data_IF_088748351830
#
_entry.id   IF_088748351830
#
_cell.length_a   1.000
_cell.length_b   1.000
_cell.length_c   1.000
_cell.angle_alpha   90.00
_cell.angle_beta   90.00
_cell.angle_gamma   90.00
#
_symmetry.space_group_name_H-M   'P 1'
#
loop_
_entity.id
_entity.type
_entity.pdbx_description
1 polymer ?
#
# COMPACT_ATOMS: atom_id res chain seq x y z
N UNK A 1 -8.96 10.75 6.45
CA UNK A 1 -8.45 9.19 6.32
C UNK A 1 -7.75 9.45 5.60
N UNK A 2 -6.83 10.08 4.15
CA UNK A 2 -5.87 9.34 3.72
C UNK A 2 -4.77 9.57 4.26
N UNK A 3 -4.46 10.84 5.13
CA UNK A 3 -3.56 10.88 6.04
C UNK A 3 -3.33 9.52 7.18
N UNK A 4 -4.36 9.40 7.66
CA UNK A 4 -4.47 8.47 8.44
C UNK A 4 -4.09 6.68 7.81
N UNK A 5 -4.78 6.83 6.77
CA UNK A 5 -3.93 5.22 5.84
C UNK A 5 -2.73 5.63 5.70
N UNK A 6 -1.72 6.30 5.60
CA UNK A 6 -0.63 6.85 5.08
C UNK A 6 0.32 6.54 6.62
N UNK A 7 -0.20 7.01 7.62
CA UNK A 7 0.41 6.40 8.67
C UNK A 7 0.25 5.19 9.50
N UNK A 8 -0.75 4.47 9.32
CA UNK A 8 -1.05 3.42 9.48
C UNK A 8 -0.37 2.38 8.73
N UNK A 9 0.12 3.01 7.12
CA UNK A 9 1.24 2.00 6.39
C UNK A 9 2.15 2.47 6.88
N UNK A 10 2.74 3.47 7.67
CA UNK A 10 4.24 3.71 7.70
C UNK A 10 4.69 2.94 9.01
N UNK A 11 4.00 3.32 9.97
CA UNK A 11 3.83 2.26 11.33
C UNK A 11 3.59 0.97 11.20
N UNK A 12 3.24 0.04 10.06
CA UNK A 12 3.32 -0.90 9.64
C UNK A 12 4.28 -1.52 9.46
N UNK A 13 5.15 -0.92 8.23
CA UNK A 13 6.63 -1.06 7.45
C UNK A 13 7.13 -0.97 8.70
N UNK A 14 8.02 -0.31 9.11
CA UNK A 14 8.29 0.26 10.06
C UNK A 14 8.94 -0.89 11.34
N UNK A 15 7.54 -1.21 11.84
CA UNK A 15 7.09 -2.25 12.79
C UNK A 15 7.85 -3.85 11.97
N UNK A 16 7.45 -4.23 10.87
CA UNK A 16 7.98 -5.24 10.16
C UNK A 16 9.65 -5.34 10.07
N UNK A 17 10.18 -4.08 9.77
CA UNK A 17 11.64 -3.70 9.58
C UNK A 17 11.88 -3.33 8.44
N UNK A 18 11.00 -2.88 7.30
CA UNK A 18 11.44 -2.64 6.14
C UNK A 18 12.07 -1.11 6.19
N UNK A 19 12.79 -0.62 5.04
CA UNK A 19 13.56 0.24 5.09
C UNK A 19 13.16 1.49 3.84
N UNK A 20 12.39 1.26 3.03
CA UNK A 20 12.41 1.72 1.79
C UNK A 20 10.97 0.99 1.74
N UNK A 21 10.03 2.24 1.10
CA UNK A 21 8.89 2.41 0.11
C UNK A 21 9.05 3.07 -0.50
N UNK A 22 7.98 2.96 -1.59
CA UNK A 22 8.00 3.35 -2.96
C UNK A 22 6.25 3.42 -3.58
N UNK A 23 5.85 4.61 -4.05
CA UNK A 23 4.65 5.25 -3.62
C UNK A 23 4.54 5.22 -5.32
N UNK A 24 3.84 4.76 -6.39
CA UNK A 24 3.36 4.66 -7.82
C UNK A 24 2.42 5.27 -7.83
N UNK A 25 1.89 6.28 -8.39
CA UNK A 25 0.87 7.38 -8.90
C UNK A 25 0.36 7.55 -10.12
N UNK A 26 -0.33 7.62 -10.64
CA UNK A 26 -0.82 8.49 -11.96
C UNK A 26 -0.34 9.48 -12.05
N UNK A 27 -0.21 10.36 -13.10
CA UNK A 27 0.37 11.19 -13.81
C UNK A 27 -1.35 12.33 -14.14
N UNK A 28 -1.40 13.40 -14.18
CA UNK A 28 -2.42 13.52 -13.11
C UNK A 28 -4.01 13.51 -13.63
N UNK A 29 -4.32 12.89 -12.63
CA UNK A 29 -5.94 12.97 -12.11
C UNK A 29 -5.68 14.32 -11.26
N UNK A 30 -6.38 15.30 -11.33
CA UNK A 30 -6.47 17.01 -10.34
C UNK A 30 -5.86 16.90 -9.19
N UNK A 31 -5.99 15.86 -8.50
CA UNK A 31 -5.05 15.98 -6.63
C UNK A 31 -4.05 15.09 -6.87
N UNK A 32 -2.86 14.30 -7.98
CA UNK A 32 -1.85 13.52 -7.27
C UNK A 32 -0.97 14.39 -7.21
N UNK A 33 -0.35 15.32 -7.20
CA UNK A 33 0.52 16.26 -7.05
C UNK A 33 0.48 16.72 -5.40
N UNK A 34 -0.71 16.80 -5.17
CA UNK A 34 -0.91 17.23 -3.26
C UNK A 34 -0.79 16.19 -2.71
N UNK A 35 -1.48 15.00 -3.39
CA UNK A 35 -1.74 13.62 -2.67
C UNK A 35 0.28 13.58 -3.07
N UNK A 36 0.87 13.19 -3.06
CA UNK A 36 2.79 13.20 -3.36
C UNK A 36 3.40 13.79 -2.33
N UNK A 37 3.03 15.21 -2.30
CA UNK A 37 3.64 16.05 -1.12
C UNK A 37 2.76 15.42 -0.07
N UNK A 38 1.79 15.23 0.11
CA UNK A 38 1.11 14.61 1.78
C UNK A 38 1.81 13.72 1.93
N UNK A 39 2.29 12.33 1.15
CA UNK A 39 3.09 11.39 1.67
C UNK A 39 4.63 11.23 1.76
N UNK A 40 5.01 12.29 1.42
CA UNK A 40 6.18 12.71 1.62
C UNK A 40 6.40 13.42 2.74
N UNK A 41 5.53 14.34 2.96
CA UNK A 41 5.30 15.20 4.61
C UNK A 41 5.41 14.05 5.92
N UNK A 42 4.04 12.84 5.56
CA UNK A 42 3.56 12.29 6.80
C UNK A 42 4.69 10.76 6.58
N UNK A 43 5.32 10.74 5.59
CA UNK A 43 6.35 9.46 5.91
C UNK A 43 7.68 10.24 6.03
N UNK A 44 8.31 11.47 6.26
CA UNK A 44 9.59 12.26 6.45
C UNK A 44 9.66 11.63 7.81
N UNK A 45 8.66 11.71 9.19
CA UNK A 45 8.39 11.33 10.25
C UNK A 45 8.71 9.70 10.71
N UNK A 46 9.25 9.00 9.64
CA UNK A 46 9.69 7.68 10.05
C UNK A 46 10.61 7.31 9.52
N UNK A 47 11.47 6.21 9.72
CA UNK A 47 12.44 6.18 9.20
C UNK A 47 12.79 4.97 8.27
N UNK A 48 12.02 5.39 6.96
CA UNK A 48 11.75 4.79 5.92
C UNK A 48 12.01 5.67 5.24
N UNK A 49 13.45 5.17 4.03
CA UNK A 49 13.69 5.94 2.71
C UNK A 49 12.78 5.96 2.01
N UNK A 50 11.89 6.83 1.26
CA UNK A 50 10.21 7.09 0.80
C UNK A 50 10.44 8.02 -0.36
N UNK A 51 9.90 7.02 -1.54
CA UNK A 51 9.91 7.86 -2.52
C UNK A 51 8.06 7.66 -2.94
N UNK A 52 8.16 8.75 -4.00
CA UNK A 52 7.01 8.76 -4.79
C UNK A 52 6.69 9.21 -5.99
N UNK A 53 6.58 8.19 -7.05
CA UNK A 53 7.11 8.65 -8.59
C UNK A 53 5.66 8.66 -9.26
N UNK A 54 5.60 9.52 -9.93
CA UNK A 54 4.25 10.10 -10.90
C UNK A 54 4.39 9.20 -12.82
N UNK A 55 3.09 8.05 -12.88
CA UNK A 55 3.75 7.29 -13.73
C UNK A 55 2.65 7.64 -15.06
N UNK A 56 3.17 7.20 -16.09
CA UNK A 56 1.40 7.78 -17.10
C UNK A 56 0.64 6.20 -16.50
N UNK A 57 0.89 5.33 -15.98
CA UNK A 57 0.36 4.00 -15.58
C UNK A 57 0.85 3.46 -14.88
N UNK A 58 0.55 3.52 -13.33
CA UNK A 58 1.29 2.80 -12.08
C UNK A 58 0.92 1.21 -12.51
N UNK A 59 0.20 0.50 -12.93
CA UNK A 59 -0.78 -0.45 -12.96
C UNK A 59 0.59 -1.38 -13.68
N UNK A 60 0.87 -0.86 -14.95
CA UNK A 60 1.53 -1.31 -15.87
C UNK A 60 3.45 -1.09 -15.15
N UNK A 61 3.77 -0.69 -14.23
CA UNK A 61 5.19 -0.20 -13.30
C UNK A 61 5.09 -1.31 -12.50
N UNK A 62 3.82 -1.37 -11.69
CA UNK A 62 3.44 -2.68 -10.48
C UNK A 62 3.25 -4.11 -11.33
N UNK A 63 3.31 -4.39 -12.27
CA UNK A 63 3.08 -5.87 -12.99
C UNK A 63 4.51 -6.05 -12.93
N UNK A 64 5.40 -5.15 -13.07
CA UNK A 64 6.98 -5.81 -13.43
C UNK A 64 7.81 -5.70 -11.41
N UNK A 65 6.99 -5.50 -10.79
CA UNK A 65 7.90 -5.22 -8.82
C UNK A 65 7.21 -6.58 -8.13
N UNK A 66 8.21 -6.56 -7.41
CA UNK A 66 8.29 -7.57 -6.46
C UNK A 66 7.73 -6.76 -5.05
N UNK A 67 7.25 -7.46 -4.35
CA UNK A 67 7.16 -6.78 -2.38
C UNK A 67 5.73 -5.09 -2.83
N UNK A 68 4.83 -6.08 -3.83
CA UNK A 68 4.31 -5.43 -4.29
C UNK A 68 2.72 -5.58 -2.65
N UNK A 69 2.06 -3.93 -2.99
CA UNK A 69 0.82 -3.93 -1.89
C UNK A 69 -0.06 -2.84 -2.59
N UNK A 70 -1.00 -3.55 -3.16
CA UNK A 70 -2.38 -3.28 -3.51
C UNK A 70 -3.55 -4.15 -3.11
N UNK A 71 -4.88 -3.54 -3.46
CA UNK A 71 -5.88 -4.42 -3.05
C UNK A 71 -6.58 -4.56 -4.48
N UNK A 72 -6.15 -3.91 -5.41
CA UNK A 72 -6.35 -4.73 -6.98
C UNK A 72 -5.63 -6.08 -7.40
N UNK A 73 -6.85 -6.70 -7.75
CA UNK A 73 -6.53 -8.48 -8.09
C UNK A 73 -5.79 -8.15 -9.33
N UNK A 74 -6.10 -7.37 -10.25
CA UNK A 74 -5.27 -7.30 -11.46
C UNK A 74 -3.83 -7.43 -11.24
N UNK A 75 -3.61 -6.23 -10.69
CA UNK A 75 -2.31 -5.61 -10.41
C UNK A 75 -1.36 -6.92 -9.56
N UNK A 76 -2.42 -7.69 -8.50
CA UNK A 76 -1.78 -8.98 -7.70
C UNK A 76 -1.54 -10.11 -8.05
N UNK A 77 -2.38 -10.20 -9.28
CA UNK A 77 -1.87 -11.46 -10.37
C UNK A 77 -0.77 -11.49 -11.12
N UNK A 78 -0.47 -10.38 -11.60
CA UNK A 78 0.36 -9.94 -12.70
C UNK A 78 1.83 -9.46 -11.64
N UNK A 79 1.57 -9.03 -10.75
CA UNK A 79 3.28 -8.49 -10.35
C UNK A 79 3.92 -9.66 -9.54
N UNK A 80 5.34 -9.64 -9.76
CA UNK A 80 6.17 -10.40 -9.42
C UNK A 80 6.07 -11.39 -7.89
N UNK A 81 5.86 -10.72 -6.87
CA UNK A 81 4.86 -10.71 -5.77
C UNK A 81 4.75 -9.62 -5.11
N UNK A 82 3.38 -10.49 -3.94
CA UNK A 82 2.84 -9.26 -3.35
C UNK A 82 3.12 -9.65 -1.43
N UNK A 83 2.94 -8.63 -1.09
CA UNK A 83 2.35 -8.59 0.65
C UNK A 83 1.33 -8.50 0.56
N UNK A 84 0.16 -9.27 1.86
CA UNK A 84 -1.22 -9.10 1.56
C UNK A 84 -1.65 -8.18 3.20
N UNK A 85 -1.11 -6.97 3.32
CA UNK A 85 -1.12 -6.06 3.84
C UNK A 85 -1.74 -5.35 4.37
N UNK A 86 -2.66 -5.37 3.86
CA UNK A 86 -4.73 -4.77 3.76
C UNK A 86 -4.60 -6.24 5.32
N UNK A 87 -5.03 -6.93 5.02
CA UNK A 87 -5.79 -8.07 6.24
C UNK A 87 -4.62 -8.03 7.28
N UNK A 88 -3.37 -7.29 7.68
CA UNK A 88 -2.34 -7.28 8.33
C UNK A 88 -2.98 -5.78 9.04
N UNK A 89 -2.90 -4.95 8.72
CA UNK A 89 -3.67 -3.56 8.97
C UNK A 89 -4.91 -3.66 9.80
N UNK A 90 -6.12 -4.28 9.16
CA UNK A 90 -7.01 -4.99 9.58
C UNK A 90 -7.49 -5.42 10.81
N UNK A 91 -6.46 -6.42 10.98
CA UNK A 91 -6.42 -7.21 12.03
C UNK A 91 -5.84 -6.97 13.32
N UNK A 92 -4.98 -5.46 13.23
CA UNK A 92 -4.53 -4.70 13.99
C UNK A 92 -5.56 -3.73 14.47
N UNK A 93 -6.37 -3.18 13.94
CA UNK A 93 -7.43 -2.48 14.30
C UNK A 93 -8.34 -3.35 15.17
N UNK A 94 -8.58 -3.10 16.76
CA UNK A 94 -9.10 -3.74 17.45
C UNK A 94 -10.09 -4.20 17.52
N UNK A 95 -11.14 -3.02 17.00
CA UNK A 95 -12.41 -2.63 16.76
C UNK A 95 -13.11 -3.56 14.75
N UNK A 96 -11.86 -3.85 14.20
CA UNK A 96 -12.36 -4.72 12.89
C UNK A 96 -12.44 -5.81 12.89
N UNK A 97 -13.67 -5.74 12.40
CA UNK A 97 -14.26 -7.26 11.89
C UNK A 97 -13.81 -7.94 10.93
N UNK A 98 -13.19 -9.36 10.94
CA UNK A 98 -12.26 -9.90 9.65
C UNK A 98 -12.70 -11.04 9.66
N UNK A 99 -13.68 -11.52 8.69
CA UNK A 99 -14.71 -12.33 8.29
C UNK A 99 -13.36 -13.21 7.11
N UNK A 100 -13.40 -14.37 7.40
CA UNK A 100 -12.31 -15.47 6.99
C UNK A 100 -13.17 -16.34 5.66
N UNK A 101 -13.31 -16.33 4.61
CA UNK A 101 -14.08 -17.36 3.96
C UNK A 101 -13.22 -18.34 3.48
N UNK A 102 -11.68 -18.62 3.64
CA UNK A 102 -11.16 -19.91 3.02
C UNK A 102 -11.56 -20.67 3.73
N UNK A 103 -11.94 -20.91 5.26
CA UNK A 103 -13.07 -22.39 5.55
C UNK A 103 -13.93 -22.96 5.22
N UNK A 104 -14.82 -21.67 4.40
CA UNK A 104 -16.46 -22.58 4.23
C UNK A 104 -16.02 -23.71 2.97
N UNK A 105 -16.09 -25.12 3.28
CA UNK A 105 -16.07 -25.88 2.53
C UNK A 105 -17.46 -25.65 1.98
N UNK A 106 -17.72 -26.12 0.95
CA UNK A 106 -18.58 -25.61 -0.17
C UNK A 106 -19.26 -27.38 0.18
N UNK A 107 -20.59 -28.07 0.95
CA UNK A 107 -21.11 -29.13 1.07
C UNK A 107 -21.69 -29.38 -0.15
#
# INVERSE_FOLDING_TARGET
KTDTAIRLIAENLVRKGFKKAVFWIDKPVSNTGRLKQRILEIMADYPLDTAVELVDNADTVLFEKDCVISSDAIILDKCISYINFAAEIVGSIESAQLYDFSEVKNS
#
